data_IF_537282747888
#
_entry.id   IF_537282747888
#
_cell.length_a   1.000
_cell.length_b   1.000
_cell.length_c   1.000
_cell.angle_alpha   90.00
_cell.angle_beta   90.00
_cell.angle_gamma   90.00
#
_symmetry.space_group_name_H-M   'P 1'
#
loop_
_entity.id
_entity.type
_entity.pdbx_description
1 polymer ?
#
# COMPACT_ATOMS: atom_id res chain seq x y z
N UNK A 1 30.97 -51.08 -23.79
CA UNK A 1 30.28 -51.74 -22.42
C UNK A 1 29.46 -51.47 -21.64
N UNK A 2 28.54 -51.46 -21.73
CA UNK A 2 27.19 -51.42 -20.91
C UNK A 2 28.01 -50.99 -19.60
N UNK A 3 27.17 -50.80 -17.96
CA UNK A 3 26.11 -50.58 -17.83
C UNK A 3 25.35 -49.93 -16.48
N UNK A 4 24.42 -49.84 -16.49
CA UNK A 4 23.51 -48.89 -15.66
C UNK A 4 23.36 -49.04 -14.26
N UNK A 5 23.62 -47.81 -13.29
CA UNK A 5 22.50 -47.92 -12.40
C UNK A 5 21.97 -46.86 -11.18
N UNK A 6 20.54 -46.54 -10.99
CA UNK A 6 20.22 -45.14 -10.75
C UNK A 6 20.40 -45.13 -9.13
N UNK A 7 20.26 -43.70 -8.21
CA UNK A 7 19.65 -43.88 -7.01
C UNK A 7 19.40 -42.27 -6.68
N UNK A 8 18.26 -42.00 -6.71
CA UNK A 8 18.05 -40.34 -6.29
C UNK A 8 18.20 -40.70 -4.20
N UNK A 9 18.60 -40.30 -3.12
CA UNK A 9 18.24 -39.82 -1.77
C UNK A 9 19.08 -37.56 -1.71
N UNK A 10 18.20 -37.44 -1.52
CA UNK A 10 17.59 -36.94 -0.17
C UNK A 10 18.69 -36.23 0.53
N UNK A 11 17.93 -34.40 0.13
CA UNK A 11 18.59 -33.18 1.07
C UNK A 11 18.42 -33.67 2.92
N UNK A 12 18.56 -34.44 3.24
CA UNK A 12 18.28 -34.44 4.33
C UNK A 12 19.55 -34.85 5.16
N UNK A 13 20.41 -35.14 4.58
CA UNK A 13 21.84 -35.63 5.62
C UNK A 13 22.72 -34.21 5.99
N UNK A 14 22.45 -33.12 5.07
CA UNK A 14 23.68 -32.10 5.50
C UNK A 14 23.12 -30.97 6.42
N UNK A 15 22.14 -31.20 7.23
CA UNK A 15 21.33 -30.14 7.92
C UNK A 15 21.41 -31.23 9.50
N UNK A 16 21.95 -32.56 9.44
CA UNK A 16 22.15 -33.17 10.66
C UNK A 16 23.68 -32.99 11.48
N UNK A 17 24.29 -32.50 10.46
CA UNK A 17 26.20 -32.37 10.89
C UNK A 17 26.15 -30.83 11.50
N UNK A 18 25.43 -29.77 10.88
CA UNK A 18 25.38 -28.56 11.81
C UNK A 18 24.60 -28.39 12.80
N UNK A 19 23.82 -29.22 13.30
CA UNK A 19 23.16 -29.09 14.75
C UNK A 19 23.93 -29.58 15.39
N UNK A 20 25.10 -30.74 15.16
CA UNK A 20 25.48 -31.91 16.69
C UNK A 20 26.99 -30.52 16.62
N UNK A 21 27.36 -29.73 16.07
CA UNK A 21 28.51 -28.73 16.44
C UNK A 21 28.32 -27.62 16.98
N UNK A 22 26.50 -27.29 16.88
CA UNK A 22 26.16 -25.90 17.44
C UNK A 22 26.10 -26.37 19.36
N UNK A 23 25.78 -27.75 19.82
CA UNK A 23 25.49 -27.93 20.85
C UNK A 23 27.04 -28.22 21.90
N UNK A 24 28.38 -27.99 21.04
CA UNK A 24 28.99 -28.42 21.93
C UNK A 24 29.92 -27.23 22.78
N UNK A 25 29.58 -25.95 22.20
CA UNK A 25 29.92 -24.83 22.28
C UNK A 25 29.58 -23.75 24.06
N UNK A 26 28.57 -24.71 24.25
CA UNK A 26 27.83 -23.82 25.43
C UNK A 26 28.20 -24.37 26.81
N UNK A 27 29.36 -24.64 27.54
CA UNK A 27 29.49 -24.89 28.26
C UNK A 27 30.95 -24.08 28.94
N UNK A 28 30.57 -22.81 29.21
CA UNK A 28 31.39 -22.05 29.89
C UNK A 28 30.55 -21.38 31.51
N UNK A 29 31.07 -21.39 32.80
CA UNK A 29 30.19 -22.04 33.99
C UNK A 29 30.05 -20.54 34.13
N UNK A 30 28.68 -20.54 34.67
CA UNK A 30 27.82 -19.62 35.37
C UNK A 30 28.37 -19.77 37.19
N UNK A 31 29.42 -18.77 37.90
CA UNK A 31 29.35 -18.97 39.61
C UNK A 31 28.66 -17.31 39.80
N UNK A 32 27.62 -18.26 40.55
CA UNK A 32 26.64 -17.40 40.99
C UNK A 32 27.39 -15.83 42.02
N UNK A 33 26.94 -15.14 41.72
CA UNK A 33 27.58 -14.14 42.97
C UNK A 33 26.05 -13.38 43.15
N UNK A 34 25.17 -13.37 44.95
CA UNK A 34 24.38 -13.06 45.77
C UNK A 34 23.78 -11.70 45.39
N UNK A 35 22.60 -11.46 44.85
CA UNK A 35 21.98 -10.12 46.02
C UNK A 35 20.34 -10.51 46.00
N UNK A 36 21.01 -9.81 47.46
CA UNK A 36 19.19 -10.40 48.53
C UNK A 36 18.42 -9.67 48.05
N UNK A 37 17.06 -9.87 47.51
CA UNK A 37 15.58 -9.02 47.82
C UNK A 37 14.79 -10.41 48.71
N UNK A 38 14.47 -10.25 49.54
CA UNK A 38 13.74 -11.44 50.60
C UNK A 38 12.23 -11.88 49.88
N UNK A 39 11.87 -13.08 50.78
CA UNK A 39 10.53 -13.54 51.22
C UNK A 39 9.15 -13.33 50.47
N UNK A 40 8.58 -14.17 50.45
CA UNK A 40 8.07 -15.39 50.77
C UNK A 40 7.07 -16.58 49.38
N UNK A 41 7.19 -17.71 50.22
CA UNK A 41 7.05 -19.21 49.28
C UNK A 41 5.81 -19.78 48.70
N UNK A 42 5.40 -20.37 47.52
CA UNK A 42 4.46 -21.17 47.00
C UNK A 42 4.44 -22.37 46.67
N UNK A 43 5.62 -23.51 47.82
CA UNK A 43 4.90 -24.94 47.30
C UNK A 43 3.69 -25.60 47.83
N UNK A 44 2.78 -25.78 46.57
CA UNK A 44 1.82 -26.86 46.84
C UNK A 44 1.21 -26.98 45.44
N UNK A 45 0.68 -28.55 45.44
CA UNK A 45 0.19 -29.10 44.46
C UNK A 45 1.03 -29.09 43.26
N UNK A 46 1.73 -30.17 43.28
CA UNK A 46 2.02 -31.28 42.20
C UNK A 46 1.30 -32.47 42.70
N UNK A 47 0.48 -32.87 42.47
CA UNK A 47 0.39 -34.98 42.09
C UNK A 47 -1.50 -34.56 41.46
N UNK A 48 -1.00 -35.29 40.39
CA UNK A 48 -2.13 -36.41 39.87
C UNK A 48 -3.29 -35.78 38.65
N UNK A 49 -3.80 -36.28 37.50
CA UNK A 49 -4.67 -36.33 36.96
C UNK A 49 -4.92 -36.22 35.88
N UNK A 50 -4.76 -36.82 34.62
CA UNK A 50 -4.79 -36.78 33.27
C UNK A 50 -6.56 -36.15 33.09
N UNK A 51 -6.98 -34.92 32.21
CA UNK A 51 -7.94 -34.89 30.93
C UNK A 51 -7.78 -33.72 30.38
N UNK A 52 -7.70 -34.03 28.81
CA UNK A 52 -8.75 -32.97 28.62
C UNK A 52 -8.28 -31.49 27.75
N UNK A 53 -7.35 -31.35 26.97
CA UNK A 53 -7.63 -30.31 25.81
C UNK A 53 -8.88 -29.07 25.87
N UNK A 54 -8.07 -28.15 25.32
CA UNK A 54 -8.61 -27.15 25.11
C UNK A 54 -7.87 -25.56 24.79
N UNK A 55 -7.10 -25.05 23.93
CA UNK A 55 -6.91 -23.56 23.53
C UNK A 55 -6.02 -22.77 24.53
N UNK A 56 -4.74 -22.80 24.30
CA UNK A 56 -4.33 -22.03 23.52
C UNK A 56 -2.98 -21.74 23.00
N UNK A 57 -2.64 -21.31 21.49
CA UNK A 57 -1.43 -21.83 21.04
C UNK A 57 -0.51 -20.50 21.21
N UNK A 58 0.70 -20.15 22.02
CA UNK A 58 1.51 -19.95 22.20
C UNK A 58 2.70 -20.39 21.44
N UNK A 59 3.55 -20.02 20.43
CA UNK A 59 4.67 -21.01 19.91
C UNK A 59 5.97 -20.36 20.70
N UNK A 60 6.92 -20.85 20.79
CA UNK A 60 8.22 -20.91 21.35
C UNK A 60 9.14 -20.05 20.41
N UNK A 61 8.70 -19.45 19.39
CA UNK A 61 9.16 -18.67 18.81
C UNK A 61 9.25 -17.43 18.88
N UNK A 62 8.52 -16.83 19.77
CA UNK A 62 8.06 -15.39 20.37
C UNK A 62 8.99 -14.67 20.96
N UNK A 63 9.61 -15.57 21.93
CA UNK A 63 10.34 -15.04 22.74
C UNK A 63 11.86 -15.01 22.54
N UNK A 64 12.54 -15.93 21.59
CA UNK A 64 14.16 -15.82 21.31
C UNK A 64 14.59 -14.82 20.87
N UNK A 65 13.82 -13.52 19.74
CA UNK A 65 14.54 -12.42 19.46
C UNK A 65 14.61 -11.13 20.47
N UNK A 66 14.32 -11.41 21.24
CA UNK A 66 14.45 -9.96 22.18
C UNK A 66 15.82 -10.56 23.38
N UNK A 67 15.99 -11.77 23.59
CA UNK A 67 17.22 -12.24 24.90
C UNK A 67 18.78 -12.20 23.73
N UNK A 68 18.61 -12.27 22.92
CA UNK A 68 20.17 -12.35 21.27
C UNK A 68 20.21 -10.80 21.21
N UNK A 69 19.39 -10.23 20.97
CA UNK A 69 19.54 -8.63 20.88
C UNK A 69 20.33 -7.96 21.72
N UNK A 70 19.94 -8.34 22.81
CA UNK A 70 20.26 -7.50 24.23
C UNK A 70 21.72 -7.73 24.86
N UNK A 71 22.32 -9.31 24.49
CA UNK A 71 23.74 -10.11 24.61
C UNK A 71 24.42 -9.76 23.39
N UNK A 72 24.23 -9.67 22.08
CA UNK A 72 25.15 -9.10 21.37
C UNK A 72 25.26 -7.73 21.19
N UNK A 73 24.24 -6.60 21.61
CA UNK A 73 24.67 -5.36 21.67
C UNK A 73 25.81 -4.67 22.57
N UNK A 74 25.69 -6.03 23.83
CA UNK A 74 26.36 -5.64 25.12
C UNK A 74 27.53 -5.90 24.99
N UNK A 75 28.27 -7.31 24.00
CA UNK A 75 28.57 -7.55 23.69
C UNK A 75 30.05 -6.94 22.92
N UNK A 76 29.61 -6.11 21.53
CA UNK A 76 30.08 -5.40 20.78
C UNK A 76 30.49 -4.17 20.95
N UNK A 77 29.26 -4.02 22.24
CA UNK A 77 30.25 -2.15 22.73
C UNK A 77 31.65 -2.12 23.76
N UNK A 78 31.57 -3.44 24.07
CA UNK A 78 32.96 -3.84 25.09
C UNK A 78 33.42 -4.51 24.36
N UNK A 79 33.99 -4.91 23.33
CA UNK A 79 34.85 -5.31 22.63
C UNK A 79 35.54 -3.60 21.94
N UNK A 80 34.44 -2.56 21.05
CA UNK A 80 35.14 -1.34 20.79
C UNK A 80 35.62 -0.58 21.72
N UNK A 81 35.19 -0.53 22.93
CA UNK A 81 36.04 -0.01 24.14
C UNK A 81 36.76 0.15 24.69
N UNK A 82 37.63 -1.34 24.41
CA UNK A 82 38.63 -2.74 24.64
C UNK A 82 39.52 -2.00 23.37
N UNK A 83 39.34 -1.87 22.01
CA UNK A 83 40.00 -1.52 20.93
C UNK A 83 40.38 -0.12 20.93
N UNK A 84 39.90 0.80 21.44
CA UNK A 84 40.18 2.05 21.49
C UNK A 84 41.11 2.60 22.33
N UNK A 85 41.05 1.98 23.25
CA UNK A 85 41.97 2.35 24.45
C UNK A 85 43.33 1.64 24.32
N UNK A 86 43.90 0.72 23.46
CA UNK A 86 45.04 -0.15 23.09
C UNK A 86 45.92 0.48 22.02
N UNK A 87 45.38 1.29 21.03
CA UNK A 87 45.85 1.96 20.25
C UNK A 87 46.13 3.74 20.26
N UNK A 88 45.93 3.74 21.39
CA UNK A 88 46.73 5.27 22.19
C UNK A 88 47.92 4.72 22.87
N UNK A 89 49.02 4.88 22.76
CA UNK A 89 50.26 4.72 23.81
C UNK A 89 51.21 3.50 23.41
N UNK A 90 51.46 3.81 22.19
CA UNK A 90 53.02 3.71 21.37
C UNK A 90 53.32 4.37 20.03
N UNK A 91 53.25 5.28 19.68
CA UNK A 91 54.27 5.56 18.82
C UNK A 91 55.09 6.67 18.65
N UNK A 92 56.63 6.81 20.02
CA UNK A 92 57.49 7.56 19.33
C UNK A 92 58.59 6.25 20.04
N UNK A 93 59.79 6.30 18.57
CA UNK A 93 60.81 5.55 19.06
C UNK A 93 61.66 4.28 18.49
N UNK A 94 61.87 4.44 17.04
CA UNK A 94 62.36 3.40 16.38
C UNK A 94 62.54 2.06 15.78
N UNK A 95 62.66 1.70 14.57
CA UNK A 95 62.69 0.52 13.91
C UNK A 95 63.11 -0.86 14.73
N UNK A 96 62.44 -1.72 14.45
CA UNK A 96 62.88 -3.33 14.35
C UNK A 96 61.53 -3.99 13.52
N UNK A 97 61.95 -5.18 12.88
CA UNK A 97 61.19 -5.98 12.29
C UNK A 97 59.93 -6.52 13.08
N UNK A 98 58.72 -6.87 12.50
CA UNK A 98 57.95 -8.04 13.00
C UNK A 98 57.44 -8.49 11.58
N UNK A 99 57.49 -9.64 11.51
CA UNK A 99 57.35 -10.37 10.63
C UNK A 99 55.67 -10.67 10.19
N UNK A 100 55.29 -10.62 8.95
CA UNK A 100 54.51 -10.88 8.67
C UNK A 100 53.15 -11.96 9.21
N UNK A 101 52.33 -11.62 9.74
CA UNK A 101 50.92 -12.08 10.38
C UNK A 101 49.84 -12.40 8.90
N UNK A 102 50.10 -13.53 8.11
CA UNK A 102 49.08 -13.29 7.17
C UNK A 102 47.96 -13.35 7.73
N UNK A 103 47.02 -12.72 7.62
CA UNK A 103 45.45 -13.13 8.09
C UNK A 103 45.32 -14.00 6.83
N UNK A 104 44.37 -14.77 6.38
CA UNK A 104 44.19 -15.62 5.42
C UNK A 104 43.24 -14.46 4.70
N UNK A 105 42.85 -14.23 3.11
CA UNK A 105 42.58 -13.59 2.58
C UNK A 105 40.81 -13.85 2.68
N UNK A 106 40.32 -14.91 3.44
CA UNK A 106 38.85 -15.32 3.24
C UNK A 106 38.19 -15.05 4.25
N UNK A 107 39.26 -14.02 5.38
CA UNK A 107 38.28 -13.86 6.74
C UNK A 107 37.86 -12.07 5.93
N UNK A 108 38.98 -11.34 5.31
CA UNK A 108 38.33 -9.99 4.93
C UNK A 108 37.70 -10.06 3.94
N UNK A 109 37.51 -10.78 3.02
CA UNK A 109 36.12 -10.87 1.80
C UNK A 109 34.71 -11.31 2.43
N UNK A 110 34.87 -11.84 3.67
CA UNK A 110 33.62 -12.03 4.55
C UNK A 110 33.61 -10.96 5.49
N UNK A 111 34.10 -10.17 5.92
CA UNK A 111 34.01 -8.93 6.13
C UNK A 111 33.58 -7.84 4.92
N UNK A 112 34.33 -7.73 4.25
CA UNK A 112 33.98 -6.74 3.55
C UNK A 112 32.55 -7.21 2.45
N UNK A 113 32.44 -8.17 2.51
CA UNK A 113 30.79 -8.75 1.86
C UNK A 113 29.70 -8.76 2.99
N UNK A 114 29.71 -8.79 4.35
CA UNK A 114 29.15 -8.65 5.08
C UNK A 114 28.80 -7.12 5.50
N UNK A 115 29.72 -6.02 5.24
CA UNK A 115 29.68 -4.50 5.40
C UNK A 115 29.09 -4.27 4.09
N UNK A 116 29.57 -4.68 3.03
CA UNK A 116 28.99 -4.37 1.49
C UNK A 116 27.52 -4.99 1.30
N UNK A 117 27.18 -5.92 2.07
CA UNK A 117 25.72 -6.30 2.17
C UNK A 117 24.66 -5.62 3.29
N UNK A 118 25.48 -4.74 4.22
CA UNK A 118 24.66 -4.38 5.18
C UNK A 118 24.96 -2.80 4.96
N UNK A 119 25.79 -2.37 4.17
CA UNK A 119 26.05 -1.17 3.45
C UNK A 119 24.95 -0.85 2.17
N UNK A 120 24.64 -1.85 1.36
CA UNK A 120 23.68 -1.76 0.24
C UNK A 120 22.28 -1.81 1.02
N UNK A 121 22.21 -2.75 1.73
CA UNK A 121 21.01 -2.95 2.37
C UNK A 121 20.78 -1.60 3.02
N UNK A 122 21.30 -0.95 3.41
CA UNK A 122 20.75 0.57 4.21
C UNK A 122 21.27 1.54 3.01
N UNK A 123 21.91 1.55 1.64
CA UNK A 123 21.16 2.19 0.82
C UNK A 123 19.67 1.60 -0.07
N UNK A 124 19.25 0.87 0.75
CA UNK A 124 17.65 0.60 0.41
C UNK A 124 16.96 1.55 0.34
N UNK A 125 16.97 2.03 -0.79
CA UNK A 125 15.24 2.83 -1.35
C UNK A 125 15.09 3.95 -0.62
N UNK A 126 15.49 4.97 -1.28
CA UNK A 126 15.28 6.71 -0.57
C UNK A 126 13.66 6.60 -0.48
N UNK A 127 13.29 6.51 0.73
CA UNK A 127 12.23 6.91 0.99
C UNK A 127 11.68 8.09 0.80
N UNK A 128 10.45 9.01 0.33
CA UNK A 128 10.37 10.33 0.16
C UNK A 128 9.63 10.61 1.56
N UNK A 129 10.83 11.44 2.36
CA UNK A 129 9.98 12.41 3.67
C UNK A 129 9.99 13.62 3.58
N UNK A 130 9.06 14.11 4.40
CA UNK A 130 8.55 15.60 4.59
C UNK A 130 9.84 16.28 4.63
N UNK A 131 11.21 15.55 5.29
CA UNK A 131 11.90 16.67 5.48
C UNK A 131 12.95 16.70 3.89
N UNK A 132 12.90 15.14 3.35
CA UNK A 132 13.31 15.19 1.31
C UNK A 132 12.48 16.46 0.75
N UNK A 133 11.23 16.31 0.88
CA UNK A 133 10.31 16.78 0.12
C UNK A 133 10.73 19.20 0.84
N UNK A 134 11.10 19.36 2.08
CA UNK A 134 11.44 20.63 2.45
C UNK A 134 12.94 20.91 1.77
N UNK A 135 13.52 19.75 1.27
CA UNK A 135 15.26 20.28 0.72
C UNK A 135 14.69 20.36 -0.82
N UNK A 136 14.14 19.42 -1.43
CA UNK A 136 13.62 19.33 -2.73
C UNK A 136 13.29 21.01 -3.22
N UNK A 137 12.11 21.89 -2.02
CA UNK A 137 11.94 23.39 -2.36
C UNK A 137 13.42 24.10 -2.16
N UNK A 138 13.80 23.82 -1.17
CA UNK A 138 15.31 24.80 -0.88
C UNK A 138 16.22 24.80 -2.30
N UNK A 139 16.04 23.96 -3.06
CA UNK A 139 16.77 23.11 -4.38
C UNK A 139 16.21 23.83 -5.55
N UNK A 140 14.89 24.28 -5.31
CA UNK A 140 14.40 24.80 -6.64
C UNK A 140 13.79 23.80 -6.96
N UNK A 141 13.63 22.16 -6.46
CA UNK A 141 13.51 20.66 -7.50
C UNK A 141 12.17 20.74 -7.22
N UNK A 142 10.92 20.56 -8.99
CA UNK A 142 9.71 20.18 -8.09
C UNK A 142 9.22 19.13 -8.11
N UNK A 143 8.09 19.42 -6.96
CA UNK A 143 8.08 18.07 -6.58
C UNK A 143 6.41 17.52 -7.15
N UNK A 144 6.02 15.57 -7.33
CA UNK A 144 5.69 15.39 -8.15
C UNK A 144 4.45 14.89 -7.13
N UNK A 145 2.89 14.84 -7.64
CA UNK A 145 2.14 14.48 -6.62
C UNK A 145 1.13 13.77 -7.41
N UNK A 146 0.68 12.45 -7.50
CA UNK A 146 -0.35 11.92 -7.91
C UNK A 146 -1.44 11.35 -7.23
N UNK A 147 -2.89 11.48 -7.13
CA UNK A 147 -3.64 10.53 -6.43
C UNK A 147 -3.76 8.85 -6.79
N UNK A 148 -3.78 8.05 -5.99
CA UNK A 148 -4.08 6.91 -6.49
C UNK A 148 -5.33 5.94 -4.91
N UNK A 149 -5.88 5.47 -5.38
CA UNK A 149 -6.65 4.91 -4.49
C UNK A 149 -7.26 2.97 -4.55
N UNK A 150 -6.04 2.21 -5.50
CA UNK A 150 -6.46 0.84 -5.33
C UNK A 150 -5.01 0.68 -6.10
N UNK A 151 -4.86 -0.91 -5.39
CA UNK A 151 -3.45 -1.76 -5.96
C UNK A 151 -2.96 -1.36 -7.30
N UNK A 152 -3.68 -1.39 -8.39
CA UNK A 152 -2.97 -1.33 -9.63
C UNK A 152 -2.60 0.13 -9.93
N UNK A 153 -3.84 1.36 -9.52
CA UNK A 153 -2.99 2.54 -9.71
C UNK A 153 -1.78 3.18 -8.87
N UNK A 154 -1.40 2.71 -7.18
CA UNK A 154 -0.67 2.81 -6.65
C UNK A 154 0.54 1.94 -7.20
N UNK A 155 0.79 0.78 -8.05
CA UNK A 155 1.77 0.33 -8.57
C UNK A 155 2.51 1.04 -9.56
N UNK A 156 0.91 1.63 -10.53
CA UNK A 156 1.63 2.27 -11.63
C UNK A 156 2.49 3.62 -11.63
N UNK A 157 1.86 4.20 -10.37
CA UNK A 157 2.44 5.90 -9.73
C UNK A 157 3.44 5.24 -9.04
N UNK A 158 3.98 4.20 -8.50
CA UNK A 158 5.07 3.68 -7.97
C UNK A 158 6.63 3.76 -9.03
N UNK A 159 5.79 3.04 -10.23
CA UNK A 159 6.70 2.60 -11.25
C UNK A 159 7.24 4.08 -11.91
N UNK A 160 6.29 4.48 -11.72
CA UNK A 160 6.76 6.25 -12.77
C UNK A 160 7.19 7.33 -11.36
N UNK A 161 7.96 6.84 -10.36
CA UNK A 161 8.48 6.98 -9.44
C UNK A 161 8.17 8.40 -9.19
N UNK A 162 7.25 8.52 -9.26
CA UNK A 162 6.54 10.04 -8.50
C UNK A 162 6.95 10.26 -6.80
N UNK A 163 7.19 11.73 -6.67
CA UNK A 163 7.41 11.72 -4.86
C UNK A 163 6.64 11.26 -3.66
N UNK A 164 5.38 11.87 -3.84
CA UNK A 164 4.17 11.39 -3.49
C UNK A 164 2.75 10.78 -3.75
N UNK A 165 2.13 10.38 -3.11
CA UNK A 165 0.84 9.72 -3.30
C UNK A 165 -0.25 10.05 -2.25
N UNK A 166 -1.13 11.32 -3.24
CA UNK A 166 -2.52 11.11 -2.36
C UNK A 166 -3.95 10.10 -2.51
N UNK A 167 -4.11 9.84 -1.33
CA UNK A 167 -5.57 9.03 -1.44
C UNK A 167 -6.21 9.93 -0.57
N UNK A 168 -6.78 10.67 -1.58
CA UNK A 168 -8.12 11.48 -1.77
C UNK A 168 -9.57 11.29 -1.13
N UNK A 169 -9.93 12.15 -0.45
CA UNK A 169 -11.78 12.13 -0.63
C UNK A 169 -11.93 11.71 -2.03
N UNK A 170 -11.29 12.94 -3.24
CA UNK A 170 -11.70 12.40 -4.66
C UNK A 170 -12.33 11.19 -4.80
N UNK A 171 -11.67 10.48 -4.32
CA UNK A 171 -12.11 9.17 -4.54
C UNK A 171 -14.03 8.73 -4.63
N UNK A 172 -14.45 8.97 -3.79
CA UNK A 172 -16.12 9.45 -3.54
C UNK A 172 -16.07 9.63 -4.86
N UNK A 173 -15.92 10.51 -5.84
CA UNK A 173 -16.50 10.97 -6.79
C UNK A 173 -15.66 9.97 -8.19
N UNK A 174 -14.70 9.86 -8.13
CA UNK A 174 -13.54 8.90 -9.50
C UNK A 174 -13.52 7.46 -9.22
N UNK A 175 -14.01 7.24 -7.79
CA UNK A 175 -14.36 5.37 -7.77
C UNK A 175 -15.99 5.24 -7.45
N UNK A 176 -15.82 5.83 -6.32
CA UNK A 176 -17.85 5.22 -5.68
C UNK A 176 -18.96 6.46 -6.30
N UNK A 177 -18.88 7.43 -7.32
CA UNK A 177 -19.99 7.91 -8.63
C UNK A 177 -20.66 8.81 -8.05
N UNK A 178 -20.18 9.43 -6.44
CA UNK A 178 -20.84 10.44 -5.75
C UNK A 178 -20.31 11.91 -6.66
N UNK A 179 -21.81 12.59 -6.10
CA UNK A 179 -21.49 13.75 -6.97
C UNK A 179 -20.74 14.96 -6.31
N UNK A 180 -20.15 14.37 -4.94
CA UNK A 180 -19.32 14.89 -4.36
C UNK A 180 -18.16 14.52 -3.29
N UNK A 181 -17.57 15.32 -2.19
CA UNK A 181 -16.60 14.04 -1.56
C UNK A 181 -17.29 14.40 -0.40
N UNK A 182 -18.17 14.87 -0.09
CA UNK A 182 -19.38 14.69 1.26
C UNK A 182 -19.70 13.67 1.85
N UNK A 183 -20.37 12.82 0.80
CA UNK A 183 -20.43 11.52 1.60
C UNK A 183 -19.47 10.32 1.70
N UNK A 184 -18.11 10.45 1.43
CA UNK A 184 -17.16 9.20 1.66
C UNK A 184 -17.14 9.32 2.97
N UNK A 185 -16.88 8.27 3.80
CA UNK A 185 -16.61 7.97 5.16
C UNK A 185 -15.33 7.74 5.70
N UNK A 186 -15.03 8.04 6.84
CA UNK A 186 -13.59 7.37 6.78
C UNK A 186 -12.88 5.34 6.84
N UNK A 187 -14.03 4.89 6.71
CA UNK A 187 -13.69 3.46 6.51
C UNK A 187 -13.39 3.33 5.00
N UNK A 188 -14.55 3.93 4.37
CA UNK A 188 -14.57 3.76 3.03
C UNK A 188 -12.55 4.44 2.62
N UNK A 189 -12.33 5.89 3.39
CA UNK A 189 -10.75 5.97 3.14
C UNK A 189 -9.86 5.43 3.43
N UNK A 190 -10.06 4.50 4.76
CA UNK A 190 -9.01 3.68 5.15
C UNK A 190 -9.08 2.33 4.26
N UNK A 191 -10.00 2.07 3.73
CA UNK A 191 -10.18 0.61 2.59
C UNK A 191 -9.36 0.91 1.23
N UNK A 192 -9.08 2.08 1.07
CA UNK A 192 -8.43 2.83 -0.21
C UNK A 192 -6.82 2.90 -0.36
N UNK A 193 -6.76 3.60 1.57
CA UNK A 193 -5.42 4.09 2.04
C UNK A 193 -4.63 1.94 2.06
N UNK A 194 -5.53 1.42 2.38
CA UNK A 194 -4.65 -0.21 2.53
C UNK A 194 -4.32 -0.50 1.36
N UNK A 195 -5.32 -0.12 0.67
CA UNK A 195 -5.13 -1.08 -0.95
C UNK A 195 -3.79 -0.22 -1.59
N UNK A 196 -3.79 1.32 -1.36
CA UNK A 196 -2.83 2.12 -1.72
C UNK A 196 -1.31 0.94 -1.24
N UNK A 197 -1.38 1.27 -0.05
CA UNK A 197 -0.14 0.66 0.34
C UNK A 197 0.16 -0.59 0.25
N UNK A 198 -0.54 -1.50 -0.27
CA UNK A 198 -0.15 -2.89 -0.49
C UNK A 198 0.13 -2.69 -2.10
N UNK A 199 -0.34 -2.13 -2.73
CA UNK A 199 0.28 -1.53 -4.16
C UNK A 199 1.34 -1.11 -4.34
N UNK A 200 2.11 0.09 -3.52
CA UNK A 200 3.62 0.53 -3.58
C UNK A 200 4.58 -0.34 -2.80
N UNK A 201 4.23 -1.31 -1.96
CA UNK A 201 4.67 -2.24 -1.11
C UNK A 201 5.33 -3.42 -2.50
N UNK A 202 4.06 -3.68 -3.25
CA UNK A 202 4.18 -5.15 -3.87
C UNK A 202 5.21 -4.56 -4.81
N UNK A 203 5.05 -3.27 -5.56
CA UNK A 203 5.93 -2.58 -6.84
C UNK A 203 7.17 -2.96 -6.27
N UNK A 204 7.30 -2.61 -4.85
CA UNK A 204 8.66 -2.60 -4.70
C UNK A 204 9.25 -4.13 -4.43
N UNK A 205 8.45 -4.93 -3.71
CA UNK A 205 9.61 -6.13 -3.35
C UNK A 205 9.14 -7.16 -4.44
N UNK A 206 8.87 -7.22 -5.92
CA UNK A 206 8.75 -7.82 -7.30
C UNK A 206 9.71 -7.25 -8.11
N UNK A 207 10.34 -6.20 -7.98
CA UNK A 207 11.11 -6.28 -9.00
C UNK A 207 12.66 -5.76 -8.72
N UNK A 208 13.68 -7.30 -8.42
CA UNK A 208 14.79 -7.10 -7.92
C UNK A 208 15.80 -6.84 -9.73
N UNK A 209 15.50 -6.46 -10.49
CA UNK A 209 16.27 -6.57 -11.74
C UNK A 209 16.86 -5.03 -12.44
N UNK A 210 15.88 -3.65 -12.33
CA UNK A 210 15.36 -2.41 -13.30
C UNK A 210 15.39 -1.69 -12.04
N UNK A 211 15.27 -1.44 -11.38
CA UNK A 211 14.61 -0.24 -10.06
C UNK A 211 15.27 -0.02 -9.04
N UNK A 212 16.98 0.01 -9.26
CA UNK A 212 18.06 0.62 -8.21
C UNK A 212 18.08 1.76 -7.45
N UNK A 213 17.37 3.33 -8.40
CA UNK A 213 16.87 3.87 -8.18
C UNK A 213 15.86 4.51 -7.56
N UNK A 214 14.23 3.23 -8.06
CA UNK A 214 13.22 3.76 -7.05
C UNK A 214 13.00 3.97 -5.67
N UNK A 215 12.63 5.77 -5.62
CA UNK A 215 12.32 6.06 -4.07
C UNK A 215 10.77 5.44 -3.68
N UNK A 216 11.05 5.38 -2.38
CA UNK A 216 9.32 5.06 -1.89
C UNK A 216 8.50 6.17 -2.06
N UNK A 217 7.31 6.21 -2.41
CA UNK A 217 6.72 7.98 -2.20
C UNK A 217 6.06 7.92 -1.12
N UNK A 218 5.99 9.38 -0.29
CA UNK A 218 5.37 9.61 0.45
C UNK A 218 3.99 9.05 0.28
N UNK A 219 3.25 8.80 1.25
CA UNK A 219 1.62 8.22 1.19
C UNK A 219 1.16 9.25 2.16
N UNK A 220 0.08 9.98 1.86
CA UNK A 220 -0.37 10.93 2.08
C UNK A 220 -2.37 10.40 2.53
N UNK A 221 -2.35 10.16 3.24
CA UNK A 221 -4.27 9.80 3.36
C UNK A 221 -4.95 11.10 3.82
N UNK A 222 -6.05 11.43 2.95
CA UNK A 222 -6.89 12.29 3.18
C UNK A 222 -7.62 12.33 3.77
N UNK A 223 -7.93 12.93 5.43
CA UNK A 223 -9.15 12.55 6.50
C UNK A 223 -10.16 13.50 5.79
N UNK A 224 -11.36 13.02 5.63
CA UNK A 224 -13.05 13.06 5.01
C UNK A 224 -13.76 13.95 5.71
N UNK A 225 -14.19 14.61 5.53
CA UNK A 225 -15.82 15.97 6.03
C UNK A 225 -15.79 15.07 6.98
N UNK A 226 -16.45 15.80 8.24
CA UNK A 226 -16.61 15.27 9.56
C UNK A 226 -15.76 14.45 10.07
N UNK A 227 -14.57 13.85 10.18
CA UNK A 227 -13.70 13.39 10.75
C UNK A 227 -12.64 14.11 11.60
N UNK A 228 -12.49 15.78 11.95
CA UNK A 228 -11.90 16.63 12.28
C UNK A 228 -12.01 17.90 12.49
N UNK A 229 -13.41 18.38 12.59
CA UNK A 229 -14.01 19.63 12.40
C UNK A 229 -14.47 19.62 13.48
N UNK A 230 -14.44 18.76 14.54
CA UNK A 230 -14.52 19.10 15.72
C UNK A 230 -13.83 20.09 16.97
N UNK A 231 -15.04 20.30 17.70
CA UNK A 231 -14.06 21.17 19.02
C UNK A 231 -13.56 20.24 19.79
N UNK A 232 -13.78 19.05 19.74
CA UNK A 232 -13.35 18.05 20.61
C UNK A 232 -11.83 17.62 19.42
N UNK A 233 -10.21 17.89 19.54
CA UNK A 233 -9.32 17.64 19.00
C UNK A 233 -9.10 16.24 19.41
N UNK A 234 -9.80 15.75 20.04
CA UNK A 234 -8.87 13.69 20.07
C UNK A 234 -9.42 13.29 19.25
N UNK A 235 -10.83 13.89 19.03
CA UNK A 235 -11.50 13.12 17.33
C UNK A 235 -10.81 13.10 16.34
N UNK A 236 -9.73 14.18 16.16
CA UNK A 236 -8.90 14.26 15.01
C UNK A 236 -8.16 13.26 15.08
N UNK A 237 -7.37 13.68 16.17
CA UNK A 237 -6.04 12.60 16.47
C UNK A 237 -6.13 11.31 16.57
N UNK A 238 -7.28 10.76 16.95
CA UNK A 238 -7.59 9.46 17.22
C UNK A 238 -7.98 8.83 15.31
N UNK A 239 -8.70 9.58 15.05
CA UNK A 239 -8.94 9.37 13.52
C UNK A 239 -7.68 9.52 12.50
N UNK A 240 -6.60 10.37 12.67
CA UNK A 240 -5.31 10.28 12.19
C UNK A 240 -4.04 9.00 12.72
N UNK A 241 -4.27 8.41 14.06
CA UNK A 241 -4.20 7.47 14.36
C UNK A 241 -4.22 6.16 13.38
N UNK A 242 -5.60 6.18 12.65
CA UNK A 242 -6.08 5.23 12.32
C UNK A 242 -5.58 5.13 10.86
N UNK A 243 -5.63 6.68 10.35
CA UNK A 243 -4.62 6.58 8.81
C UNK A 243 -3.76 6.08 8.80
N UNK A 244 -2.55 6.29 10.17
CA UNK A 244 -1.03 5.35 10.03
C UNK A 244 -0.96 4.08 10.20
N UNK A 245 -2.09 3.57 11.21
CA UNK A 245 -2.25 2.70 12.24
C UNK A 245 -2.95 1.66 11.20
N UNK A 246 -3.88 1.80 10.83
CA UNK A 246 -4.66 0.79 9.66
C UNK A 246 -4.88 1.21 8.33
N UNK A 247 -4.64 2.18 8.12
CA UNK A 247 -4.45 2.85 6.70
C UNK A 247 -2.49 3.02 6.00
N UNK A 248 -2.16 2.45 6.97
CA UNK A 248 -0.20 2.59 6.24
C UNK A 248 -0.47 3.83 6.06
N UNK A 249 -0.43 4.72 6.26
CA UNK A 249 -0.27 6.31 5.71
C UNK A 249 1.18 6.70 6.64
N UNK A 250 2.03 7.77 5.40
CA UNK A 250 2.96 8.38 6.24
C UNK A 250 2.74 9.69 6.91
N UNK A 251 1.68 10.35 6.40
CA UNK A 251 1.04 11.80 6.31
C UNK A 251 -0.82 11.67 6.23
N UNK A 252 -1.05 12.66 7.04
CA UNK A 252 -2.75 13.31 6.50
C UNK A 252 -2.74 14.30 5.69
N UNK A 253 -4.02 14.51 5.56
CA UNK A 253 -4.60 15.89 4.55
C UNK A 253 -5.46 15.99 5.19
N UNK A 254 -5.59 17.42 5.61
CA UNK A 254 -6.45 18.71 6.40
C UNK A 254 -7.07 19.96 5.72
N UNK A 255 -8.43 20.19 5.27
CA UNK A 255 -8.78 21.34 4.38
C UNK A 255 -9.23 22.27 5.64
N UNK A 256 -8.71 23.35 4.91
CA UNK A 256 -9.54 24.96 5.56
C UNK A 256 -8.17 25.47 6.01
N UNK A 257 -8.12 27.09 6.11
CA UNK A 257 -7.36 27.72 6.37
C UNK A 257 -7.23 28.19 7.93
N UNK A 258 -8.65 27.85 8.56
CA UNK A 258 -9.12 29.13 9.71
C UNK A 258 -8.17 28.87 11.13
N UNK A 259 -8.22 29.64 12.10
CA UNK A 259 -7.90 29.67 13.42
C UNK A 259 -8.26 28.49 14.10
N UNK A 260 -9.64 27.85 13.89
CA UNK A 260 -9.78 26.25 14.29
C UNK A 260 -9.42 25.46 13.76
N UNK A 261 -8.90 25.00 12.67
CA UNK A 261 -8.40 24.36 11.72
C UNK A 261 -6.60 24.35 12.19
N UNK A 262 -6.35 25.34 12.79
CA UNK A 262 -4.88 25.72 12.73
C UNK A 262 -4.93 24.72 13.94
N UNK A 263 -5.80 25.44 15.06
CA UNK A 263 -5.24 24.64 16.53
C UNK A 263 -5.58 22.58 16.31
N UNK A 264 -6.20 22.15 15.26
CA UNK A 264 -6.76 20.75 14.77
C UNK A 264 -5.05 19.98 14.24
N UNK A 265 -4.58 20.89 13.37
CA UNK A 265 -3.43 20.74 12.43
C UNK A 265 -2.35 20.61 14.00
N UNK A 266 -2.18 21.47 15.08
CA UNK A 266 -1.34 21.54 16.33
C UNK A 266 -1.16 20.35 16.78
N UNK A 267 -2.72 20.12 17.53
CA UNK A 267 -2.72 19.21 18.28
C UNK A 267 -2.62 18.01 17.37
N UNK A 268 -2.28 17.14 16.13
CA UNK A 268 -2.39 16.34 15.51
C UNK A 268 -0.41 16.07 15.17
N UNK A 269 -0.30 17.29 14.53
CA UNK A 269 1.10 17.15 14.77
C UNK A 269 1.99 16.86 16.42
N UNK A 270 1.56 17.53 17.00
CA UNK A 270 2.21 17.61 18.36
C UNK A 270 2.03 16.27 19.09
N UNK A 271 0.86 15.21 18.87
CA UNK A 271 0.83 13.80 18.47
C UNK A 271 1.62 13.33 17.60
N UNK A 272 2.39 13.70 16.88
CA UNK A 272 3.32 13.05 16.12
C UNK A 272 2.97 12.59 15.01
N UNK A 273 1.70 12.99 14.34
CA UNK A 273 0.95 12.65 12.85
C UNK A 273 1.70 13.99 12.31
N UNK A 274 2.57 13.53 10.92
CA UNK A 274 2.15 14.96 9.74
C UNK A 274 1.38 15.17 8.91
N UNK A 275 1.13 16.58 8.82
CA UNK A 275 -0.34 17.11 8.49
C UNK A 275 0.40 17.69 7.56
N UNK A 276 -0.76 17.67 6.27
CA UNK A 276 -0.48 18.24 5.19
C UNK A 276 -1.60 19.34 4.76
N UNK A 277 -1.40 20.48 5.09
CA UNK A 277 -2.90 21.64 5.01
C UNK A 277 -3.54 21.70 3.89
N UNK A 278 -4.68 22.24 3.58
CA UNK A 278 -5.21 22.01 1.96
C UNK A 278 -6.15 23.91 2.37
N UNK A 279 -5.41 24.69 1.48
CA UNK A 279 -6.25 25.90 1.59
C UNK A 279 -6.75 26.53 -0.13
N UNK A 280 -7.42 27.40 -0.34
CA UNK A 280 -7.79 27.53 -1.97
C UNK A 280 -9.40 27.01 -1.81
N UNK A 281 -9.63 26.52 -2.98
CA UNK A 281 -11.08 25.53 -2.91
C UNK A 281 -10.75 24.88 -2.16
N UNK A 282 -11.73 24.72 -0.75
CA UNK A 282 -11.53 23.31 -0.31
C UNK A 282 -12.97 22.22 -0.41
N UNK A 283 -13.14 20.93 -1.32
CA UNK A 283 -14.63 20.71 -1.90
C UNK A 283 -15.10 19.84 -0.68
N UNK A 284 -14.64 19.73 0.13
CA UNK A 284 -14.88 19.34 1.76
C UNK A 284 -16.73 20.45 2.05
N UNK A 285 -15.76 21.54 1.96
CA UNK A 285 -16.67 22.71 2.46
C UNK A 285 -17.67 23.30 0.99
N UNK A 286 -17.80 22.29 0.01
CA UNK A 286 -18.86 22.62 -1.25
C UNK A 286 -19.92 23.16 -0.80
N UNK A 287 -21.08 22.91 -0.10
CA UNK A 287 -21.84 23.28 0.61
C UNK A 287 -22.11 24.92 0.97
N UNK A 288 -20.46 25.33 1.85
CA UNK A 288 -20.60 26.31 2.19
C UNK A 288 -20.09 27.46 1.03
N UNK A 289 -19.29 27.11 -0.24
CA UNK A 289 -18.47 27.97 -0.65
C UNK A 289 -19.77 27.80 -2.33
N UNK A 290 -20.40 27.05 -2.36
CA UNK A 290 -21.62 27.42 -3.22
C UNK A 290 -21.15 26.98 -4.77
N UNK A 291 -20.23 26.31 -4.43
CA UNK A 291 -20.12 24.80 -5.91
C UNK A 291 -18.38 25.72 -5.75
N UNK A 292 -17.81 24.89 -7.18
CA UNK A 292 -16.48 24.51 -7.62
C UNK A 292 -16.11 26.38 -8.39
N UNK A 293 -15.40 27.11 -7.51
CA UNK A 293 -15.22 28.39 -7.60
C UNK A 293 -13.66 28.66 -7.39
N UNK A 294 -12.95 29.42 -8.30
CA UNK A 294 -11.50 30.42 -7.87
C UNK A 294 -11.36 30.95 -6.58
N UNK A 295 -10.46 30.81 -5.56
CA UNK A 295 -10.67 31.45 -4.84
C UNK A 295 -9.43 32.73 -4.64
N UNK A 296 -9.20 33.54 -4.05
CA UNK A 296 -8.54 34.95 -4.13
C UNK A 296 -8.74 35.73 -5.14
N UNK A 297 -9.68 35.93 -5.81
CA UNK A 297 -9.77 36.84 -7.06
C UNK A 297 -9.34 38.09 -6.17
N UNK A 298 -9.89 38.48 -5.56
CA UNK A 298 -9.79 40.33 -4.76
C UNK A 298 -8.22 40.30 -3.78
N UNK A 299 -7.52 41.24 -3.64
CA UNK A 299 -6.56 41.24 -3.38
C UNK A 299 -7.11 41.20 -1.62
N UNK A 300 -8.06 41.41 -0.76
CA UNK A 300 -8.34 41.52 0.21
C UNK A 300 -8.49 39.44 0.62
N UNK A 301 -8.94 38.76 -0.64
CA UNK A 301 -8.96 37.33 -0.42
C UNK A 301 -7.70 36.83 -0.50
N UNK A 302 -7.09 37.23 -1.48
CA UNK A 302 -5.22 36.92 -1.49
C UNK A 302 -4.35 37.29 -0.51
N UNK A 303 -4.66 38.26 -0.05
CA UNK A 303 -3.51 38.86 1.57
C UNK A 303 -4.44 37.32 2.33
N UNK A 304 -5.63 37.53 2.92
CA UNK A 304 -6.24 36.25 3.88
C UNK A 304 -5.59 35.15 3.44
N UNK A 305 -5.43 34.49 1.82
CA UNK A 305 -5.18 33.20 1.90
C UNK A 305 -3.20 32.84 2.68
N UNK A 306 -2.58 34.26 1.99
CA UNK A 306 -1.25 34.43 2.87
C UNK A 306 -1.22 33.79 4.24
N UNK A 307 -2.27 34.56 4.93
CA UNK A 307 -2.20 34.50 6.36
C UNK A 307 -2.95 33.13 7.09
N UNK A 308 -3.57 32.30 5.93
CA UNK A 308 -4.25 30.98 6.27
C UNK A 308 -2.72 30.30 6.50
N UNK A 309 -2.34 30.39 5.22
CA UNK A 309 -0.71 29.39 4.65
C UNK A 309 0.08 29.45 5.70
N UNK A 310 0.08 30.78 6.22
CA UNK A 310 1.44 30.90 7.37
C UNK A 310 0.65 30.59 8.43
N UNK A 311 -0.66 30.65 9.06
CA UNK A 311 -1.03 30.10 9.58
C UNK A 311 -1.27 28.42 10.42
N UNK A 312 -1.16 28.00 8.70
CA UNK A 312 -1.28 26.32 8.77
C UNK A 312 0.52 25.98 9.17
N UNK A 313 1.41 26.58 8.32
CA UNK A 313 2.95 26.22 8.64
C UNK A 313 3.14 26.65 10.14
N UNK A 314 3.13 27.51 11.13
CA UNK A 314 2.98 28.26 12.21
C UNK A 314 2.53 26.65 13.04
N UNK A 315 1.52 26.33 12.88
CA UNK A 315 0.65 25.19 13.31
C UNK A 315 1.37 23.74 13.38
N UNK A 316 2.58 23.91 12.01
CA UNK A 316 3.28 22.52 11.93
C UNK A 316 3.21 21.94 11.06
N UNK A 317 2.13 22.31 9.90
CA UNK A 317 2.03 21.82 8.35
C UNK A 317 3.33 21.69 7.45
N UNK A 318 3.38 20.31 7.45
CA UNK A 318 4.40 19.67 6.28
C UNK A 318 4.77 20.45 5.04
N UNK A 319 3.57 20.74 4.48
CA UNK A 319 3.30 21.35 3.16
C UNK A 319 2.11 21.75 3.23
N UNK A 320 1.43 22.20 2.02
CA UNK A 320 0.09 22.91 2.01
C UNK A 320 -0.31 22.83 0.56
N UNK A 321 -1.48 22.45 0.17
CA UNK A 321 -2.05 22.15 -0.98
C UNK A 321 -2.70 23.33 -1.09
N UNK A 322 -2.60 24.38 -2.65
CA UNK A 322 -3.30 25.25 -3.05
C UNK A 322 -4.08 25.18 -4.01
N UNK A 323 -5.34 25.00 -4.21
CA UNK A 323 -6.63 24.41 -4.62
C UNK A 323 -7.04 25.65 -5.65
N UNK A 324 -7.14 25.60 -7.46
CA UNK A 324 -7.95 27.11 -7.68
C UNK A 324 -7.72 28.14 -7.23
N UNK A 325 -6.11 28.58 -7.33
CA UNK A 325 -5.78 30.01 -7.07
C UNK A 325 -5.34 30.54 -7.65
N UNK A 326 -5.49 31.87 -8.26
CA UNK A 326 -4.73 32.45 -9.44
C UNK A 326 -3.11 32.44 -9.18
N UNK A 327 -2.43 32.46 -10.45
CA UNK A 327 -0.95 31.63 -10.27
C UNK A 327 -0.24 33.17 -9.75
N UNK A 328 -0.42 34.26 -10.03
CA UNK A 328 0.29 35.39 -9.31
C UNK A 328 0.27 35.23 -7.59
N UNK A 329 -0.93 34.73 -7.47
CA UNK A 329 -1.42 34.62 -5.64
C UNK A 329 -0.79 33.11 -4.96
N UNK A 330 -0.82 31.88 -6.28
CA UNK A 330 0.06 30.98 -5.36
C UNK A 330 1.86 30.62 -5.63
N UNK A 331 1.95 31.88 -6.35
CA UNK A 331 3.49 32.09 -6.25
C UNK A 331 3.62 33.10 -4.99
N UNK A 332 3.00 34.50 -4.58
CA UNK A 332 3.33 34.70 -3.70
C UNK A 332 3.20 33.73 -1.99
N UNK A 333 2.60 32.93 -2.31
CA UNK A 333 2.24 32.00 -1.09
C UNK A 333 3.28 30.99 -1.35
N UNK A 334 3.98 30.68 -2.33
CA UNK A 334 5.30 29.58 -2.18
C UNK A 334 6.42 30.52 -1.78
N UNK A 335 6.35 31.61 -2.19
CA UNK A 335 7.34 32.83 -1.64
C UNK A 335 7.54 32.92 -0.31
N UNK A 336 6.46 33.00 0.45
CA UNK A 336 6.19 33.52 1.40
C UNK A 336 6.57 32.36 2.45
N UNK A 337 6.29 31.26 2.05
CA UNK A 337 6.45 30.17 3.07
C UNK A 337 7.63 29.54 3.08
N UNK A 338 7.92 28.74 4.40
CA UNK A 338 9.29 28.11 4.05
C UNK A 338 9.03 26.48 4.14
N UNK A 339 7.78 26.11 3.83
CA UNK A 339 7.64 24.44 3.99
C UNK A 339 7.23 24.29 2.46
N UNK A 340 7.15 23.19 2.00
CA UNK A 340 6.49 23.28 0.08
C UNK A 340 5.22 23.59 0.05
N UNK A 341 4.72 23.59 -0.94
CA UNK A 341 3.47 24.40 -1.48
C UNK A 341 3.48 23.24 -3.09
N UNK A 342 1.96 22.78 -2.70
CA UNK A 342 1.46 21.59 -4.04
C UNK A 342 0.38 22.20 -4.78
N UNK A 343 0.31 22.50 -5.76
CA UNK A 343 -0.34 23.17 -7.03
C UNK A 343 -1.78 22.43 -7.74
N UNK A 344 -2.63 22.75 -7.05
CA UNK A 344 -3.70 21.78 -8.36
C UNK A 344 -4.86 23.00 -9.18
N UNK A 345 -4.61 23.54 -10.12
CA UNK A 345 -5.39 24.57 -10.34
C UNK A 345 -4.67 26.11 -9.72
N UNK A 346 -3.34 26.07 -9.75
CA UNK A 346 -2.52 27.31 -9.24
C UNK A 346 -1.19 27.70 -9.97
N UNK A 347 -1.43 27.16 -11.07
CA UNK A 347 -0.32 27.67 -11.80
C UNK A 347 0.86 26.93 -11.43
N UNK A 348 2.02 27.34 -12.28
CA UNK A 348 3.83 26.96 -11.93
C UNK A 348 4.76 27.03 -11.04
N UNK A 349 4.03 28.25 -10.09
CA UNK A 349 4.68 28.64 -9.48
C UNK A 349 5.08 28.49 -7.74
N UNK A 350 3.91 26.93 -8.22
CA UNK A 350 4.06 26.49 -6.64
C UNK A 350 5.32 25.56 -6.43
N UNK A 351 5.78 24.62 -5.41
CA UNK A 351 6.67 24.33 -5.27
C UNK A 351 6.64 22.41 -5.76
N UNK A 352 5.50 22.28 -6.20
CA UNK A 352 4.77 20.94 -6.66
C UNK A 352 3.66 21.05 -7.37
N UNK A 353 3.22 19.68 -7.87
CA UNK A 353 1.88 19.92 -8.18
C UNK A 353 1.40 18.68 -8.07
N UNK A 354 -0.27 18.48 -8.01
CA UNK A 354 -0.59 17.81 -7.92
C UNK A 354 -2.09 17.13 -8.95
N UNK A 355 -2.45 16.07 -9.42
CA UNK A 355 -3.39 15.97 -10.04
C UNK A 355 -4.48 14.68 -9.62
N UNK A 356 -5.24 14.34 -9.83
CA UNK A 356 -6.19 13.23 -9.77
C UNK A 356 -5.54 12.23 -10.87
N UNK A 357 -5.51 11.07 -10.33
CA UNK A 357 -5.22 9.92 -11.47
C UNK A 357 -6.08 9.81 -12.83
N UNK A 358 -7.30 9.69 -12.41
CA UNK A 358 -8.57 9.68 -13.66
C UNK A 358 -8.40 10.73 -14.28
N UNK A 359 -8.30 11.84 -14.23
CA UNK A 359 -8.09 13.14 -15.11
C UNK A 359 -7.28 13.46 -15.83
N UNK A 360 -6.07 12.89 -15.46
CA UNK A 360 -4.74 13.06 -15.87
C UNK A 360 -4.48 11.94 -16.98
N UNK A 361 -5.15 10.95 -16.67
CA UNK A 361 -4.66 10.01 -17.37
C UNK A 361 -6.62 9.41 -18.80
N UNK A 362 -7.15 10.86 -18.44
CA UNK A 362 -8.16 10.71 -19.64
C UNK A 362 -9.29 9.27 -19.14
N UNK A 363 -9.34 8.92 -18.53
CA UNK A 363 -10.15 7.71 -17.91
C UNK A 363 -11.77 7.27 -18.05
N UNK A 364 -12.54 9.01 -17.75
CA UNK A 364 -13.55 9.07 -18.00
C UNK A 364 -14.02 9.59 -19.87
N UNK A 365 -12.90 9.65 -20.36
CA UNK A 365 -13.23 10.19 -21.63
C UNK A 365 -13.24 9.56 -23.25
N UNK A 366 -14.37 9.71 -23.47
CA UNK A 366 -14.85 8.50 -25.09
C UNK A 366 -14.02 9.85 -26.22
N UNK A 367 -13.63 8.55 -27.12
CA UNK A 367 -13.28 9.79 -28.47
C UNK A 367 -13.90 10.86 -28.75
N UNK A 368 -15.18 10.51 -28.80
CA UNK A 368 -16.43 11.69 -29.30
C UNK A 368 -16.49 12.63 -28.42
N UNK A 369 -16.67 12.64 -26.86
CA UNK A 369 -17.08 13.92 -25.94
C UNK A 369 -15.77 13.55 -24.62
N UNK A 370 -15.64 15.05 -24.36
CA UNK A 370 -14.85 15.50 -23.45
C UNK A 370 -16.04 15.08 -21.98
N UNK A 371 -16.07 14.14 -21.72
CA UNK A 371 -17.21 14.03 -20.27
C UNK A 371 -15.99 15.11 -19.08
N UNK A 372 -16.56 16.02 -18.58
CA UNK A 372 -15.69 16.56 -17.28
C UNK A 372 -14.40 16.77 -16.99
N UNK A 373 -13.79 16.89 -17.39
CA UNK A 373 -12.49 17.41 -17.66
C UNK A 373 -12.09 18.77 -16.86
N UNK A 374 -11.87 18.85 -15.45
CA UNK A 374 -11.55 20.19 -15.29
C UNK A 374 -10.94 21.35 -15.87
N UNK A 375 -10.81 22.39 -16.31
CA UNK A 375 -9.88 23.21 -17.32
C UNK A 375 -8.78 23.56 -16.96
N UNK A 376 -7.83 23.27 -15.46
CA UNK A 376 -6.88 22.84 -15.21
C UNK A 376 -5.67 21.94 -15.62
N UNK A 377 -6.68 20.69 -15.40
CA UNK A 377 -6.15 19.27 -16.08
C UNK A 377 -5.83 19.18 -17.57
N UNK A 378 -4.28 19.32 -17.42
CA UNK A 378 -3.98 18.79 -18.56
C UNK A 378 -4.20 16.72 -18.80
N UNK A 379 -4.54 16.50 -19.71
CA UNK A 379 -4.74 14.39 -20.12
C UNK A 379 -3.18 14.61 -21.13
N UNK A 380 -2.39 13.32 -19.98
CA UNK A 380 -1.93 12.81 -20.65
C UNK A 380 -1.66 11.67 -21.08
N UNK A 381 -2.57 11.13 -20.89
CA UNK A 381 -3.06 9.57 -21.58
C UNK A 381 -4.77 9.91 -22.00
N UNK A 382 -4.93 8.80 -22.88
CA UNK A 382 -6.68 8.72 -23.10
C UNK A 382 -6.56 6.97 -22.70
N UNK A 383 -6.78 6.42 -21.56
CA UNK A 383 -6.86 5.36 -21.19
C UNK A 383 -8.07 4.99 -21.27
N UNK A 384 -9.42 5.75 -20.93
CA UNK A 384 -10.91 5.37 -21.18
C UNK A 384 -11.03 4.74 -22.51
N UNK A 385 -10.47 5.54 -23.93
CA UNK A 385 -10.73 5.23 -24.84
C UNK A 385 -10.17 3.68 -25.29
N UNK A 386 -8.98 3.36 -25.02
CA UNK A 386 -7.81 2.09 -24.73
C UNK A 386 -8.93 0.92 -24.13
N UNK A 387 -9.42 1.10 -22.97
CA UNK A 387 -10.67 -0.06 -21.84
C UNK A 387 -12.08 -0.01 -23.37
N UNK A 388 -12.38 1.09 -23.70
CA UNK A 388 -13.52 0.75 -24.51
C UNK A 388 -13.31 0.09 -25.71
N UNK A 389 -11.85 0.05 -26.57
CA UNK A 389 -12.13 -0.65 -27.70
C UNK A 389 -11.45 -1.91 -27.58
N UNK A 390 -10.83 -2.09 -26.29
CA UNK A 390 -10.55 -3.19 -25.67
C UNK A 390 -12.08 -4.27 -25.55
N UNK A 391 -12.88 -3.24 -25.04
CA UNK A 391 -13.91 -4.46 -24.48
C UNK A 391 -15.13 -4.15 -25.81
N UNK A 392 -15.07 -3.47 -26.67
CA UNK A 392 -15.75 -3.54 -27.87
C UNK A 392 -14.81 -5.15 -28.81
N UNK A 393 -13.91 -5.04 -29.33
CA UNK A 393 -13.37 -5.74 -29.84
C UNK A 393 -13.48 -7.47 -29.19
N UNK A 394 -13.27 -7.50 -27.49
CA UNK A 394 -13.72 -8.67 -26.62
C UNK A 394 -14.94 -9.01 -27.35
N UNK A 395 -16.18 -7.72 -27.37
CA UNK A 395 -17.83 -8.60 -27.57
C UNK A 395 -18.01 -8.60 -28.58
N UNK A 396 -16.77 -8.47 -29.93
CA UNK A 396 -17.19 -8.66 -30.93
C UNK A 396 -16.47 -9.77 -31.44
N UNK A 397 -15.85 -10.00 -30.93
CA UNK A 397 -14.66 -11.41 -31.04
C UNK A 397 -16.32 -12.82 -30.09
N UNK A 398 -16.47 -12.12 -29.07
CA UNK A 398 -17.01 -13.40 -28.93
C UNK A 398 -18.79 -13.31 -29.27
N UNK A 399 -19.30 -12.00 -30.07
CA UNK A 399 -20.41 -12.43 -30.91
C UNK A 399 -20.80 -12.93 -32.13
N UNK A 400 -19.41 -13.26 -32.95
CA UNK A 400 -19.27 -13.53 -33.94
C UNK A 400 -18.01 -14.73 -34.00
N UNK A 401 -17.89 -15.67 -32.60
CA UNK A 401 -17.31 -17.07 -32.76
C UNK A 401 -15.69 -16.76 -32.99
N UNK A 402 -15.41 -16.02 -32.88
CA UNK A 402 -13.43 -15.55 -33.19
C UNK A 402 -13.13 -16.01 -32.10
N UNK A 403 -13.46 -15.13 -30.45
CA UNK A 403 -13.09 -15.77 -29.60
C UNK A 403 -14.27 -16.63 -28.57
N UNK A 404 -13.44 -17.79 -27.32
CA UNK A 404 -12.15 -18.14 -27.72
C UNK A 404 -11.93 -18.94 -28.95
N UNK A 405 -10.51 -18.77 -29.52
CA UNK A 405 -9.80 -19.66 -30.78
C UNK A 405 -9.50 -20.41 -29.80
N UNK A 406 -8.35 -21.71 -30.68
CA UNK A 406 -7.83 -22.98 -30.13
C UNK A 406 -6.76 -22.59 -29.57
N UNK A 407 -5.86 -21.19 -29.84
CA UNK A 407 -5.02 -20.33 -28.75
C UNK A 407 -5.27 -20.08 -27.18
N UNK A 408 -6.83 -19.65 -27.15
CA UNK A 408 -7.27 -20.32 -25.50
C UNK A 408 -8.07 -21.16 -25.15
N UNK A 409 -7.72 -22.08 -25.78
CA UNK A 409 -8.86 -23.36 -25.96
C UNK A 409 -7.62 -24.32 -25.06
N UNK A 410 -7.14 -24.48 -24.06
CA UNK A 410 -5.61 -25.85 -23.92
C UNK A 410 -6.51 -26.09 -22.93
N UNK A 411 -7.78 -26.19 -22.41
CA UNK A 411 -8.10 -27.39 -21.78
C UNK A 411 -8.79 -28.83 -22.89
N UNK A 412 -8.20 -29.37 -23.10
CA UNK A 412 -8.44 -30.97 -24.13
C UNK A 412 -9.17 -31.57 -23.78
N UNK A 413 -9.69 -32.54 -24.12
CA UNK A 413 -9.80 -33.75 -23.35
C UNK A 413 -9.14 -34.61 -24.49
N UNK A 414 -8.96 -36.10 -24.23
CA UNK A 414 -7.81 -36.78 -24.77
C UNK A 414 -9.37 -37.68 -25.97
N UNK A 415 -8.89 -38.43 -26.64
CA UNK A 415 -9.83 -39.02 -27.79
C UNK A 415 -10.15 -39.77 -27.73
N UNK A 416 -10.09 -40.75 -26.71
CA UNK A 416 -11.08 -42.07 -26.01
C UNK A 416 -12.29 -41.23 -25.03
N UNK A 417 -12.18 -39.95 -24.54
CA UNK A 417 -13.20 -39.88 -23.43
C UNK A 417 -13.53 -38.94 -24.63
N UNK A 418 -13.18 -38.21 -25.77
CA UNK A 418 -13.97 -37.60 -26.37
C UNK A 418 -15.19 -38.07 -27.09
N UNK A 419 -14.48 -39.13 -27.80
CA UNK A 419 -15.82 -40.32 -28.21
C UNK A 419 -16.68 -40.85 -27.28
N UNK A 420 -16.11 -41.25 -25.87
CA UNK A 420 -17.04 -41.37 -24.87
C UNK A 420 -18.48 -40.38 -24.21
N UNK A 421 -17.75 -39.38 -24.49
CA UNK A 421 -18.79 -38.55 -24.06
C UNK A 421 -19.58 -37.93 -25.61
N UNK A 422 -18.85 -38.36 -27.03
CA UNK A 422 -20.04 -38.24 -28.10
C UNK A 422 -21.26 -38.59 -27.35
N UNK A 423 -20.66 -40.10 -27.79
CA UNK A 423 -21.76 -41.34 -27.49
C UNK A 423 -22.97 -40.90 -26.38
N UNK A 424 -22.51 -40.63 -25.16
CA UNK A 424 -23.18 -40.25 -23.98
C UNK A 424 -23.98 -39.06 -24.35
N UNK A 425 -23.92 -38.25 -25.38
CA UNK A 425 -25.04 -37.02 -25.48
C UNK A 425 -25.55 -37.70 -26.65
N UNK A 426 -25.68 -38.21 -27.25
CA UNK A 426 -26.55 -39.15 -28.47
C UNK A 426 -27.39 -39.94 -27.61
N UNK A 427 -27.31 -40.81 -26.52
CA UNK A 427 -28.29 -41.38 -25.90
C UNK A 427 -28.89 -40.48 -24.70
N UNK A 428 -28.47 -39.04 -24.47
CA UNK A 428 -28.85 -38.01 -23.67
C UNK A 428 -30.04 -37.45 -24.56
N UNK A 429 -29.66 -36.84 -26.16
CA UNK A 429 -30.64 -36.72 -27.07
C UNK A 429 -31.68 -37.70 -27.43
N UNK A 430 -31.66 -38.54 -27.40
CA UNK A 430 -32.68 -39.85 -27.88
C UNK A 430 -33.57 -39.66 -26.66
N UNK A 431 -33.08 -39.63 -25.35
CA UNK A 431 -34.07 -39.69 -23.76
C UNK A 431 -34.47 -38.06 -23.34
N UNK A 432 -33.96 -37.00 -24.45
CA UNK A 432 -34.98 -36.15 -24.26
C UNK A 432 -35.98 -35.77 -24.94
N UNK A 433 -35.45 -36.02 -26.59
CA UNK A 433 -36.70 -36.24 -27.05
C UNK A 433 -37.97 -36.94 -26.72
N UNK A 434 -37.28 -38.59 -26.09
CA UNK A 434 -38.67 -39.63 -26.09
C UNK A 434 -39.38 -38.66 -24.44
N UNK A 435 -38.78 -37.90 -22.98
CA UNK A 435 -39.61 -36.89 -22.39
C UNK A 435 -40.15 -36.22 -22.89
N UNK A 436 -39.88 -35.30 -24.40
CA UNK A 436 -40.34 -34.20 -24.36
C UNK A 436 -41.77 -35.27 -25.25
N UNK A 437 -41.74 -35.59 -26.01
CA UNK A 437 -43.20 -36.45 -26.71
C UNK A 437 -44.03 -37.15 -25.10
N UNK A 438 -43.33 -37.60 -24.38
CA UNK A 438 -43.81 -37.96 -23.39
C UNK A 438 -44.95 -36.75 -22.41
N UNK A 439 -43.78 -35.76 -22.05
CA UNK A 439 -45.03 -34.26 -22.00
C UNK A 439 -45.97 -33.77 -22.45
N UNK A 440 -45.37 -33.61 -24.39
CA UNK A 440 -46.51 -33.18 -25.05
C UNK A 440 -47.87 -34.02 -25.09
N UNK A 441 -47.23 -35.45 -24.39
CA UNK A 441 -48.62 -36.58 -24.95
C UNK A 441 -49.47 -36.30 -23.78
N UNK A 442 -49.12 -35.95 -22.71
CA UNK A 442 -49.71 -35.84 -20.91
C UNK A 442 -50.49 -34.37 -21.28
N UNK A 443 -49.86 -33.35 -21.77
CA UNK A 443 -50.61 -32.08 -22.16
C UNK A 443 -52.10 -32.28 -22.85
N UNK A 444 -51.48 -32.66 -24.22
CA UNK A 444 -52.96 -33.09 -25.27
C UNK A 444 -53.42 -33.66 -24.25
N UNK A 445 -53.05 -34.64 -23.24
CA UNK A 445 -54.17 -35.86 -22.70
C UNK A 445 -54.92 -35.23 -21.20
N UNK A 446 -54.34 -33.70 -20.81
CA UNK A 446 -54.65 -33.20 -19.63
C UNK A 446 -55.63 -31.63 -20.71
N UNK A 447 -55.24 -31.27 -21.44
CA UNK A 447 -56.33 -30.05 -22.24
C UNK A 447 -57.36 -31.21 -22.90
N UNK A 448 -57.12 -32.32 -23.43
CA UNK A 448 -58.86 -32.94 -23.93
C UNK A 448 -59.55 -32.92 -22.70
N UNK A 449 -58.80 -33.62 -21.38
CA UNK A 449 -59.77 -34.10 -20.34
C UNK A 449 -60.46 -33.16 -19.58
N UNK A 450 -59.71 -31.14 -19.82
CA UNK A 450 -59.77 -30.42 -19.54
C UNK A 450 -61.19 -29.52 -20.56
N UNK A 451 -60.88 -29.99 -21.70
CA UNK A 451 -62.46 -29.68 -22.47
C UNK A 451 -63.44 -30.91 -22.73
N UNK A 452 -63.57 -32.02 -21.96
CA UNK A 452 -64.58 -32.63 -21.46
C UNK A 452 -65.19 -32.64 -20.61
N UNK A 453 -64.00 -32.12 -19.73
CA UNK A 453 -64.99 -31.33 -18.69
C UNK A 453 -65.42 -30.00 -18.25
N UNK A 454 -65.22 -29.07 -19.74
CA UNK A 454 -65.87 -27.92 -19.49
C UNK A 454 -67.22 -27.89 -20.50
N UNK A 455 -67.56 -29.37 -21.08
CA UNK A 455 -68.21 -28.91 -22.29
C UNK A 455 -69.19 -30.45 -21.96
N UNK A 456 -68.64 -31.34 -20.78
CA UNK A 456 -69.40 -32.46 -20.01
C UNK A 456 -70.66 -32.26 -19.42
N UNK A 457 -70.51 -30.83 -18.81
CA UNK A 457 -71.42 -30.43 -17.82
C UNK A 457 -72.69 -30.28 -18.04
N UNK A 458 -73.40 -30.72 -18.92
CA UNK A 458 -75.30 -31.10 -19.14
C UNK A 458 -74.99 -32.49 -19.99
N UNK A 459 -75.41 -33.21 -19.40
CA UNK A 459 -77.06 -34.31 -19.04
C UNK A 459 -76.73 -35.46 -18.41
N UNK A 460 -77.08 -35.32 -17.33
CA UNK A 460 -77.42 -36.41 -16.53
C UNK A 460 -78.27 -35.47 -14.93
#
# INVERSE_FOLDING_TARGET
KFEISSAKLSASEAIYDFIFEFEASLKIQSTLTYYSIGSVPFQSLLKEGTDLILQTNVSLFDILPTIIQKEMITTTKNAFSSLKNRCYWNALSNPCSFSSFRVSNHSQNAIDEFDNTSADILRQRRQVTTLSLTSQKRRGKKITMVTAYDFPSAMHVQRANIDMILVGDSAAMVELGYDTTQPITLDQMLHHCQAVKRGVEASINGIKSKMEKAKTPLLVGDMPFGSYEYNDLDIALKNAYRFVKEGGMDAIKLEGGSKHRAKTIKHVVEGGVAVMGHIGLTPQAISVIGGFRAQGRTAARAREMIDEALRLQDAGAFSVVLECVPSNVAKAVTETLEIPTIGIGAGGGTSGQVLVYHDMLGMMSHPHHQEFMPKFCKSYAQVGHAITEGLDAFKKEVEDGTFPGEEYSPYLMNDDEKRAFEVLLEQDSIERERKHEEATRKMKQADEYEQLSLYGGKDQ
#
